data_IF_280531645016
#
_entry.id   IF_280531645016
#
_cell.length_a   1.000
_cell.length_b   1.000
_cell.length_c   1.000
_cell.angle_alpha   90.00
_cell.angle_beta   90.00
_cell.angle_gamma   90.00
#
_symmetry.space_group_name_H-M   'P 1'
#
loop_
_entity.id
_entity.type
_entity.pdbx_description
1 polymer ?
#
# COMPACT_ATOMS: atom_id res chain seq x y z
N UNK A 1 -7.53 -3.77 -48.62
CA UNK A 1 -7.89 -3.58 -46.72
C UNK A 1 -7.38 -2.80 -46.37
N UNK A 2 -8.70 -1.92 -45.73
CA UNK A 2 -7.71 -0.02 -45.48
C UNK A 2 -7.37 -0.28 -44.34
N UNK A 3 -6.15 0.33 -44.07
CA UNK A 3 -5.61 0.57 -43.15
C UNK A 3 -6.33 1.68 -42.13
N UNK A 4 -7.21 1.51 -41.24
CA UNK A 4 -8.07 2.83 -40.95
C UNK A 4 -7.30 3.07 -39.49
N UNK A 5 -6.44 4.08 -39.26
CA UNK A 5 -6.19 4.52 -37.63
C UNK A 5 -6.50 4.12 -36.55
N UNK A 6 -6.00 3.45 -36.02
CA UNK A 6 -6.14 2.79 -34.39
C UNK A 6 -6.50 4.38 -33.39
N UNK A 7 -7.65 4.53 -33.50
CA UNK A 7 -8.26 5.90 -32.63
C UNK A 7 -8.35 5.80 -31.45
N UNK A 8 -8.40 4.98 -30.85
CA UNK A 8 -7.98 4.48 -29.61
C UNK A 8 -7.47 5.88 -28.62
N UNK A 9 -8.55 6.13 -27.53
CA UNK A 9 -8.10 7.33 -26.80
C UNK A 9 -7.10 6.66 -25.64
N UNK A 10 -5.93 7.24 -25.87
CA UNK A 10 -4.95 7.08 -24.56
C UNK A 10 -6.10 7.67 -23.34
N UNK A 11 -5.43 6.80 -22.38
CA UNK A 11 -6.59 7.16 -20.83
C UNK A 11 -5.15 7.99 -20.28
N UNK A 12 -5.68 9.08 -19.80
CA UNK A 12 -5.42 10.40 -19.08
C UNK A 12 -3.88 9.43 -17.87
N UNK A 13 -2.78 10.16 -18.04
CA UNK A 13 -2.09 9.32 -17.13
C UNK A 13 -2.09 9.63 -15.47
N UNK A 14 -2.40 8.03 -14.58
CA UNK A 14 -2.85 8.45 -13.24
C UNK A 14 -1.59 9.38 -12.58
N UNK A 15 -1.94 9.71 -11.20
CA UNK A 15 -1.33 10.37 -10.29
C UNK A 15 -0.54 9.34 -10.01
N UNK A 16 1.09 9.64 -9.65
CA UNK A 16 1.80 9.47 -9.60
C UNK A 16 1.56 8.44 -7.93
N UNK A 17 1.39 9.25 -6.89
CA UNK A 17 0.88 9.28 -5.71
C UNK A 17 -0.61 7.55 -5.64
N UNK A 18 -1.32 7.59 -6.77
CA UNK A 18 -2.33 6.47 -6.93
C UNK A 18 -1.44 5.18 -7.05
N UNK A 19 -0.47 5.26 -7.71
CA UNK A 19 0.59 4.15 -8.27
C UNK A 19 1.27 3.60 -7.32
N UNK A 20 1.69 4.59 -6.03
CA UNK A 20 2.76 4.42 -4.47
C UNK A 20 1.72 3.58 -3.58
N UNK A 21 2.55 2.45 -3.51
CA UNK A 21 2.14 1.53 -1.83
C UNK A 21 1.83 2.39 -0.79
N UNK A 22 3.00 3.04 -0.52
CA UNK A 22 3.47 3.92 0.87
C UNK A 22 2.33 4.76 0.94
N UNK A 23 1.63 6.06 0.41
CA UNK A 23 0.31 6.56 0.72
C UNK A 23 -0.47 6.06 1.77
N UNK A 24 -1.03 4.51 0.82
CA UNK A 24 -2.13 4.28 1.05
C UNK A 24 -1.73 2.88 2.43
N UNK A 25 -0.47 2.86 2.69
CA UNK A 25 0.20 2.08 4.05
C UNK A 25 0.60 3.15 5.42
N UNK A 26 0.71 4.65 4.80
CA UNK A 26 0.85 5.59 6.12
C UNK A 26 -0.65 5.90 6.11
N UNK A 27 -1.51 6.05 5.13
CA UNK A 27 -2.92 6.57 6.01
C UNK A 27 -3.38 5.73 6.84
N UNK A 28 -3.42 4.62 6.41
CA UNK A 28 -4.00 3.02 7.37
C UNK A 28 -3.54 2.84 8.46
N UNK A 29 -2.06 3.28 8.48
CA UNK A 29 -1.51 2.91 9.67
C UNK A 29 -1.70 4.10 10.63
N UNK A 30 -1.73 5.57 10.14
CA UNK A 30 -2.14 6.78 10.97
C UNK A 30 -3.92 6.56 11.16
N UNK A 31 -4.58 6.01 10.57
CA UNK A 31 -6.13 5.82 11.01
C UNK A 31 -5.92 4.53 12.38
N UNK A 32 -5.48 3.85 12.06
CA UNK A 32 -5.32 2.89 13.36
C UNK A 32 -4.78 3.10 14.66
N UNK A 33 -3.99 4.58 14.51
CA UNK A 33 -3.00 5.00 15.46
C UNK A 33 -3.99 5.82 16.03
N UNK A 34 -4.21 6.37 15.57
CA UNK A 34 -5.96 7.38 15.64
C UNK A 34 -6.56 6.61 16.51
N UNK A 35 -7.00 5.81 15.84
CA UNK A 35 -8.26 4.58 16.42
C UNK A 35 -7.54 4.63 17.73
N UNK A 36 -6.43 3.85 17.68
CA UNK A 36 -6.17 3.36 19.34
C UNK A 36 -6.48 4.28 19.89
N UNK A 37 -5.54 5.28 19.68
CA UNK A 37 -5.53 6.65 20.48
C UNK A 37 -6.59 7.35 21.00
N UNK A 38 -7.96 7.07 20.54
CA UNK A 38 -9.45 7.18 20.47
C UNK A 38 -9.72 6.17 21.63
N UNK A 39 -9.31 4.90 21.09
CA UNK A 39 -9.97 4.12 22.32
C UNK A 39 -9.48 4.00 23.68
N UNK A 40 -8.24 4.95 24.09
CA UNK A 40 -7.38 4.85 25.02
C UNK A 40 -7.70 5.88 25.78
N UNK A 41 -7.96 6.65 25.13
CA UNK A 41 -8.30 7.89 25.90
C UNK A 41 -9.92 8.62 26.26
N UNK A 42 -10.99 7.90 25.27
CA UNK A 42 -12.45 7.87 25.02
C UNK A 42 -12.93 6.61 25.99
N UNK A 43 -13.57 7.25 27.26
CA UNK A 43 -14.03 5.79 27.85
C UNK A 43 -14.80 5.15 26.94
N UNK A 44 -16.01 5.94 26.31
CA UNK A 44 -16.90 5.17 26.09
C UNK A 44 -16.31 4.29 24.28
N UNK A 45 -15.09 4.29 24.17
CA UNK A 45 -14.26 3.58 22.99
C UNK A 45 -14.15 2.91 23.62
N UNK A 46 -13.79 2.21 24.99
CA UNK A 46 -12.87 1.17 25.86
C UNK A 46 -12.70 -0.02 24.74
N UNK A 47 -14.00 -0.49 24.35
CA UNK A 47 -14.44 -1.28 23.94
C UNK A 47 -13.65 -1.58 22.10
N UNK A 48 -13.05 -1.12 21.54
CA UNK A 48 -12.49 -0.72 20.76
C UNK A 48 -10.85 -1.25 20.81
N UNK A 49 -10.42 -0.96 22.05
CA UNK A 49 -9.14 -1.65 22.36
C UNK A 49 -8.35 -2.53 21.78
N UNK A 50 -9.26 -3.82 22.11
CA UNK A 50 -8.84 -5.17 21.36
C UNK A 50 -8.56 -5.07 19.69
N UNK A 51 -9.73 -5.11 19.05
CA UNK A 51 -9.63 -4.07 17.54
C UNK A 51 -8.67 -3.13 16.77
N UNK A 52 -8.72 -2.27 17.78
CA UNK A 52 -7.11 -0.92 17.05
C UNK A 52 -6.12 -1.85 17.46
N UNK A 53 -5.25 -2.37 18.17
CA UNK A 53 -4.22 -2.83 18.97
C UNK A 53 -4.10 -4.15 17.36
N UNK A 54 -5.64 -5.08 17.52
CA UNK A 54 -5.45 -6.34 16.18
C UNK A 54 -5.15 -5.50 14.59
N UNK A 55 -5.66 -4.46 14.48
CA UNK A 55 -5.66 -3.48 13.59
C UNK A 55 -4.10 -2.99 13.32
N UNK A 56 -2.84 -2.53 14.62
CA UNK A 56 -2.05 -2.11 14.00
C UNK A 56 -0.98 -3.78 13.82
N UNK A 57 -1.12 -4.54 14.81
CA UNK A 57 -0.48 -5.85 14.75
C UNK A 57 -0.36 -6.19 13.37
N UNK A 58 -2.09 -5.90 12.80
CA UNK A 58 -2.21 -6.79 11.89
C UNK A 58 -1.40 -5.63 10.19
N UNK A 59 -1.56 -4.49 10.76
CA UNK A 59 -0.76 -3.47 9.56
C UNK A 59 0.72 -3.57 9.42
N UNK A 60 1.37 -4.30 10.97
CA UNK A 60 2.64 -4.12 10.84
C UNK A 60 2.90 -5.61 10.03
N UNK A 61 2.34 -6.33 10.31
CA UNK A 61 2.52 -7.71 9.80
C UNK A 61 2.81 -7.50 8.06
N UNK A 62 1.07 -7.11 8.00
CA UNK A 62 1.13 -7.05 6.22
C UNK A 62 2.40 -5.97 5.85
N UNK A 63 2.40 -4.91 6.81
CA UNK A 63 3.68 -3.68 6.22
C UNK A 63 5.44 -4.93 5.72
N UNK A 64 5.31 -5.48 7.29
CA UNK A 64 6.66 -5.99 7.22
C UNK A 64 7.00 -7.29 6.23
N UNK A 65 5.74 -8.32 5.65
CA UNK A 65 5.80 -8.91 4.74
C UNK A 65 6.09 -7.83 3.09
N UNK A 66 5.61 -7.09 3.34
CA UNK A 66 5.45 -6.54 2.00
C UNK A 66 7.01 -5.94 1.72
N UNK A 67 7.58 -5.28 2.28
CA UNK A 67 9.34 -4.97 2.71
C UNK A 67 10.06 -5.86 2.59
N UNK A 68 9.60 -7.26 2.84
CA UNK A 68 10.69 -8.19 3.40
C UNK A 68 10.33 -8.63 1.27
N UNK A 69 9.17 -8.83 0.97
CA UNK A 69 8.97 -9.36 -0.26
C UNK A 69 9.78 -8.31 -1.40
N UNK A 70 9.72 -6.60 -1.24
CA UNK A 70 10.01 -5.66 -1.74
C UNK A 70 11.60 -5.90 -2.03
N UNK A 71 12.10 -6.27 -0.76
CA UNK A 71 14.17 -6.43 -0.80
C UNK A 71 13.91 -7.59 -0.99
N UNK A 72 13.22 -8.74 -1.10
CA UNK A 72 13.58 -10.19 -2.34
C UNK A 72 13.54 -10.11 -3.46
N UNK A 73 12.35 -9.23 -4.36
CA UNK A 73 12.76 -8.45 -5.71
C UNK A 73 14.08 -7.74 -5.57
N UNK A 74 14.65 -6.98 -5.26
CA UNK A 74 15.34 -5.96 -5.29
C UNK A 74 16.48 -6.98 -5.58
N UNK A 75 16.86 -8.17 -4.57
CA UNK A 75 17.60 -9.15 -4.76
C UNK A 75 17.57 -10.30 -6.10
N UNK A 76 17.04 -10.19 -7.43
CA UNK A 76 16.88 -10.94 -7.60
C UNK A 76 16.50 -12.27 -7.73
N UNK A 77 15.62 -12.72 -6.81
CA UNK A 77 14.97 -13.60 -6.93
C UNK A 77 14.07 -14.18 -7.51
N UNK A 78 14.16 -14.91 -8.38
CA UNK A 78 12.74 -15.36 -9.99
C UNK A 78 11.81 -15.79 -9.47
N UNK A 79 11.17 -15.51 -7.97
CA UNK A 79 9.95 -15.86 -7.79
C UNK A 79 9.54 -14.40 -6.97
N UNK A 80 9.93 -13.52 -7.54
CA UNK A 80 9.40 -12.39 -7.21
C UNK A 80 8.03 -11.66 -8.05
N UNK A 81 7.11 -11.12 -7.35
CA UNK A 81 5.84 -10.60 -8.38
C UNK A 81 6.77 -9.07 -9.44
N UNK A 82 6.39 -9.58 -10.79
CA UNK A 82 6.52 -8.38 -11.57
C UNK A 82 5.86 -7.22 -11.41
N UNK A 83 6.66 -6.15 -11.52
CA UNK A 83 5.84 -4.90 -11.48
C UNK A 83 6.34 -4.24 -10.44
N UNK A 84 7.63 -4.47 -9.90
CA UNK A 84 8.22 -3.73 -8.73
C UNK A 84 9.78 -3.02 -9.32
N UNK A 85 9.70 -3.20 -10.41
CA UNK A 85 10.60 -2.29 -11.66
C UNK A 85 10.81 -0.91 -11.68
N UNK A 86 9.20 -1.09 -11.62
CA UNK A 86 8.55 0.64 -12.03
C UNK A 86 9.21 1.43 -10.86
N UNK A 87 9.55 0.90 -9.50
CA UNK A 87 10.01 1.67 -8.43
C UNK A 87 11.39 1.76 -8.11
N UNK A 88 12.28 0.98 -9.00
CA UNK A 88 13.66 1.31 -9.29
C UNK A 88 14.46 2.27 -10.38
N UNK A 89 13.44 2.43 -11.32
CA UNK A 89 13.75 3.34 -12.45
C UNK A 89 13.85 4.80 -12.07
N UNK A 90 13.05 5.31 -10.14
CA UNK A 90 12.84 6.37 -10.64
C UNK A 90 14.05 7.18 -9.17
N UNK A 91 14.74 6.12 -9.28
CA UNK A 91 16.36 6.70 -8.55
C UNK A 91 17.26 7.09 -9.60
#
# INVERSE_FOLDING_TARGET
>A
MSDEPDHNPEPPPLPAALLEVWPVIAVGALGWVAAAVAAFAVPSLQTWRPVTVAGLAVGMLGTGIFVWQLAAARRGARGAQAGLETYLDHQ
#
